data_IF_485620499699
#
_entry.id   IF_485620499699
#
_cell.length_a   1.000
_cell.length_b   1.000
_cell.length_c   1.000
_cell.angle_alpha   90.00
_cell.angle_beta   90.00
_cell.angle_gamma   90.00
#
_symmetry.space_group_name_H-M   'P 1'
#
loop_
_entity.id
_entity.type
_entity.pdbx_description
1 polymer ?
#
# COMPACT_ATOMS: atom_id res chain seq x y z
N UNK A 1 9.62 -9.10 -13.26
CA UNK A 1 10.26 -7.79 -14.40
C UNK A 1 11.15 -7.35 -13.10
N UNK A 2 12.65 -7.58 -12.96
CA UNK A 2 13.48 -6.67 -12.28
C UNK A 2 13.32 -5.71 -12.76
N UNK A 3 13.51 -4.74 -12.34
CA UNK A 3 13.89 -3.07 -12.35
C UNK A 3 14.93 -3.20 -12.55
N UNK A 4 16.26 -2.59 -14.09
CA UNK A 4 17.34 -2.42 -13.59
C UNK A 4 17.95 -1.79 -13.07
N UNK A 5 18.91 -2.10 -11.98
CA UNK A 5 19.44 -1.40 -11.53
C UNK A 5 20.48 -0.38 -11.59
N UNK A 6 19.93 0.86 -11.54
CA UNK A 6 21.06 2.23 -12.09
C UNK A 6 20.96 3.17 -10.65
N UNK A 7 22.28 3.30 -10.36
CA UNK A 7 22.79 4.27 -9.26
C UNK A 7 21.82 5.92 -9.32
N UNK A 8 21.55 5.72 -10.10
CA UNK A 8 21.06 7.12 -10.45
C UNK A 8 19.30 6.88 -10.28
N UNK A 9 18.48 6.03 -9.94
CA UNK A 9 17.18 5.69 -9.80
C UNK A 9 17.44 5.08 -8.34
N UNK A 10 18.58 4.57 -7.50
CA UNK A 10 18.22 3.73 -6.48
C UNK A 10 18.93 5.54 -5.53
N UNK A 11 19.53 6.39 -5.98
CA UNK A 11 19.62 7.46 -5.23
C UNK A 11 18.26 8.81 -5.33
N UNK A 12 17.83 8.68 -6.62
CA UNK A 12 16.07 9.34 -6.48
C UNK A 12 15.04 8.21 -5.86
N UNK A 13 14.86 7.40 -5.46
CA UNK A 13 14.20 6.36 -4.43
C UNK A 13 14.74 7.03 -2.70
N UNK A 14 15.89 7.02 -2.51
CA UNK A 14 16.58 7.01 -1.24
C UNK A 14 16.47 8.53 -0.88
N UNK A 15 16.38 9.72 -2.14
CA UNK A 15 16.08 11.16 -1.91
C UNK A 15 14.61 11.34 -1.32
N UNK A 16 13.64 10.47 -2.52
CA UNK A 16 12.32 10.60 -2.47
C UNK A 16 11.64 9.90 -0.76
N UNK A 17 12.57 8.80 -0.14
CA UNK A 17 12.40 8.64 0.83
C UNK A 17 12.17 9.19 2.05
N UNK A 18 13.27 10.15 2.03
CA UNK A 18 14.05 11.10 2.90
C UNK A 18 13.42 12.61 3.03
N UNK A 19 12.43 12.62 1.73
CA UNK A 19 11.71 13.75 1.71
C UNK A 19 10.37 13.60 2.03
N UNK A 20 10.00 12.18 2.24
CA UNK A 20 8.51 12.03 2.66
C UNK A 20 9.10 11.58 4.18
N UNK A 21 9.89 11.50 4.80
CA UNK A 21 10.33 11.07 5.91
C UNK A 21 11.06 12.39 7.16
N UNK A 22 10.95 13.34 6.09
CA UNK A 22 11.36 14.89 6.77
C UNK A 22 9.78 16.35 6.31
N UNK A 23 9.34 15.48 5.69
CA UNK A 23 8.23 16.11 5.34
C UNK A 23 7.23 16.69 7.19
N UNK A 24 6.74 17.81 7.07
CA UNK A 24 5.98 18.38 7.97
C UNK A 24 4.86 17.78 8.29
N UNK A 25 4.17 17.17 6.84
CA UNK A 25 2.61 16.64 7.08
C UNK A 25 2.74 14.91 7.32
N UNK A 26 4.27 14.40 7.02
CA UNK A 26 4.21 13.14 6.83
C UNK A 26 5.13 12.44 7.87
N UNK A 27 3.62 11.78 8.86
CA UNK A 27 4.64 11.11 10.21
C UNK A 27 5.42 9.88 9.98
N UNK A 28 6.72 9.68 10.39
CA UNK A 28 7.73 8.43 10.04
C UNK A 28 6.92 7.44 10.81
N UNK A 29 6.31 7.47 12.43
CA UNK A 29 6.17 6.16 13.25
C UNK A 29 4.75 5.60 12.97
N UNK A 30 4.63 4.54 13.06
CA UNK A 30 2.98 3.97 13.14
C UNK A 30 1.91 4.55 13.62
N UNK A 31 1.13 5.05 13.32
CA UNK A 31 0.04 5.78 14.25
C UNK A 31 -1.10 5.04 13.46
N UNK A 32 -1.60 4.21 14.08
CA UNK A 32 -2.87 3.13 13.25
C UNK A 32 -3.99 3.93 13.67
N UNK A 33 -5.04 4.19 12.29
CA UNK A 33 -6.57 4.56 12.26
C UNK A 33 -6.84 4.99 11.00
N UNK A 34 -8.04 4.76 10.74
CA UNK A 34 -8.35 5.11 9.43
C UNK A 34 -8.83 6.63 9.08
N UNK A 35 -9.33 7.12 10.27
CA UNK A 35 -9.51 8.34 10.01
C UNK A 35 -9.18 9.63 9.04
N UNK A 36 -7.63 9.43 9.41
CA UNK A 36 -7.05 10.69 8.18
C UNK A 36 -6.49 10.03 6.77
N UNK A 37 -7.08 8.87 6.28
CA UNK A 37 -6.78 8.32 5.05
C UNK A 37 -7.94 8.51 4.52
N UNK A 38 -9.15 8.11 5.43
CA UNK A 38 -10.47 8.48 5.25
C UNK A 38 -11.10 9.81 4.79
N UNK A 39 -10.75 10.80 5.65
CA UNK A 39 -10.68 12.54 5.31
C UNK A 39 -9.85 12.63 3.68
N UNK A 40 -8.42 12.46 3.36
CA UNK A 40 -8.14 12.33 2.60
C UNK A 40 -8.74 11.77 1.20
N UNK A 41 -9.36 10.62 1.37
CA UNK A 41 -10.23 9.76 0.42
C UNK A 41 -11.66 11.13 -0.06
N UNK A 42 -12.06 11.54 0.96
CA UNK A 42 -13.45 11.94 0.95
C UNK A 42 -12.72 13.56 -0.01
N UNK A 43 -11.82 13.99 0.65
CA UNK A 43 -11.14 15.18 -0.17
C UNK A 43 -10.60 14.53 -1.35
N UNK A 44 -10.34 13.97 -1.79
CA UNK A 44 -9.91 12.96 -3.12
C UNK A 44 -10.94 12.94 -4.28
N UNK A 45 -12.19 12.91 -3.83
CA UNK A 45 -13.32 12.38 -4.12
C UNK A 45 -13.54 11.05 -4.29
N UNK A 46 -13.15 10.27 -3.17
CA UNK A 46 -13.40 8.44 -3.04
C UNK A 46 -12.49 8.06 -4.45
N UNK A 47 -11.22 8.02 -4.54
CA UNK A 47 -10.72 7.08 -5.58
C UNK A 47 -11.22 6.11 -5.76
N UNK A 48 -10.83 5.10 -4.06
CA UNK A 48 -10.87 3.87 -3.80
C UNK A 48 -12.33 3.30 -4.09
N UNK A 49 -12.84 4.24 -4.22
CA UNK A 49 -14.52 3.17 -5.19
C UNK A 49 -14.63 2.73 -6.26
N UNK A 50 -13.23 3.68 -7.11
CA UNK A 50 -12.79 3.17 -8.68
C UNK A 50 -12.39 1.56 -8.82
N UNK A 51 -11.54 1.32 -7.67
CA UNK A 51 -10.85 0.03 -7.54
C UNK A 51 -11.47 -0.91 -7.78
N UNK A 52 -11.42 -1.59 -8.98
CA UNK A 52 -12.29 -2.79 -9.06
C UNK A 52 -11.85 -4.34 -8.52
N UNK A 53 -12.63 -5.04 -7.87
CA UNK A 53 -12.04 -6.47 -7.68
C UNK A 53 -10.73 -6.47 -6.61
N UNK A 54 -10.73 -5.63 -5.69
CA UNK A 54 -9.94 -5.59 -4.96
C UNK A 54 -9.54 -7.01 -3.78
N UNK A 55 -8.11 -7.09 -3.82
CA UNK A 55 -7.33 -8.26 -3.03
C UNK A 55 -6.71 -7.65 -2.01
N UNK A 56 -6.76 -8.01 -0.59
CA UNK A 56 -6.26 -7.71 0.13
C UNK A 56 -5.34 -9.42 0.76
N UNK A 57 -4.07 -8.81 0.63
CA UNK A 57 -3.44 -9.94 1.05
C UNK A 57 -2.69 -9.58 2.68
N UNK A 58 -3.46 -9.84 3.87
CA UNK A 58 -2.88 -9.79 5.11
C UNK A 58 -1.94 -10.82 5.48
N UNK A 59 -1.74 -10.67 7.15
CA UNK A 59 -0.97 -11.25 7.68
C UNK A 59 0.41 -11.07 8.02
N UNK A 60 1.41 -11.86 8.85
CA UNK A 60 2.65 -11.63 9.27
C UNK A 60 3.95 -11.77 7.73
N UNK A 61 3.91 -13.12 7.20
CA UNK A 61 5.08 -13.25 6.55
C UNK A 61 4.54 -13.72 5.55
N UNK A 62 5.47 -13.96 4.38
CA UNK A 62 4.53 -14.73 3.03
C UNK A 62 4.07 -13.80 2.58
N UNK A 63 3.11 -12.81 2.67
CA UNK A 63 2.06 -11.67 2.17
C UNK A 63 2.95 -11.12 0.93
N UNK A 64 3.98 -10.70 0.36
CA UNK A 64 5.08 -10.31 -0.86
C UNK A 64 4.85 -11.58 -1.48
N UNK A 65 4.95 -12.83 -1.37
CA UNK A 65 5.45 -13.89 -2.48
C UNK A 65 3.89 -14.26 -2.52
N UNK A 66 2.91 -14.41 -1.33
CA UNK A 66 1.89 -14.78 -2.37
C UNK A 66 1.13 -13.61 -2.86
N UNK A 67 1.10 -12.45 -2.87
CA UNK A 67 0.69 -11.15 -3.71
C UNK A 67 1.71 -11.70 -5.00
N UNK A 68 2.99 -11.55 -5.40
CA UNK A 68 3.46 -12.25 -7.09
C UNK A 68 3.47 -13.25 -7.41
N UNK A 69 2.64 -14.18 -6.37
CA UNK A 69 2.05 -15.43 -7.17
C UNK A 69 1.06 -15.70 -7.82
N UNK A 70 -0.14 -14.62 -6.85
CA UNK A 70 -1.44 -13.86 -7.46
C UNK A 70 -1.32 -13.62 -9.04
N UNK A 71 -0.30 -12.68 -8.73
CA UNK A 71 0.02 -11.76 -9.89
C UNK A 71 0.15 -12.45 -11.23
N UNK A 72 1.23 -13.32 -10.80
CA UNK A 72 1.45 -14.39 -12.06
C UNK A 72 0.77 -14.89 -12.14
N UNK A 73 -0.06 -15.79 -11.55
CA UNK A 73 -1.28 -16.13 -12.50
C UNK A 73 -2.62 -15.50 -12.88
N UNK A 74 -2.68 -14.11 -12.39
CA UNK A 74 -3.82 -14.00 -13.32
C UNK A 74 -2.98 -13.09 -14.62
N UNK A 75 -2.56 -12.64 -14.75
CA UNK A 75 -1.50 -12.26 -15.45
C UNK A 75 -1.25 -13.28 -16.55
N UNK A 76 -0.57 -14.19 -16.58
CA UNK A 76 -1.26 -15.87 -17.18
C UNK A 76 -1.76 -15.75 -17.97
N UNK A 77 -2.67 -15.55 -17.70
CA UNK A 77 -4.42 -15.60 -17.91
C UNK A 77 -5.16 -14.35 -18.40
N UNK A 78 -4.01 -13.44 -19.53
CA UNK A 78 -4.22 -12.23 -20.38
C UNK A 78 -4.96 -11.34 -19.32
N UNK A 79 -4.91 -11.27 -17.87
CA UNK A 79 -6.50 -10.29 -16.95
C UNK A 79 -5.05 -8.92 -16.57
N UNK A 80 -5.30 -7.80 -16.52
CA UNK A 80 -4.52 -7.06 -15.88
C UNK A 80 -4.85 -6.73 -14.44
N UNK A 81 -3.43 -6.09 -13.93
CA UNK A 81 -3.61 -6.09 -12.39
C UNK A 81 -3.11 -5.10 -12.40
N UNK A 82 -3.32 -4.22 -10.75
CA UNK A 82 -2.81 -3.06 -10.41
C UNK A 82 -2.02 -4.13 -8.91
N UNK A 83 -0.58 -3.52 -8.25
CA UNK A 83 -0.28 -4.06 -7.04
C UNK A 83 0.12 -2.79 -6.25
N UNK A 84 -0.18 -3.23 -4.85
CA UNK A 84 0.70 -2.15 -3.82
C UNK A 84 1.49 -3.17 -2.80
N UNK A 85 2.50 -2.56 -2.98
CA UNK A 85 3.30 -4.05 -1.79
C UNK A 85 4.25 -3.19 -1.07
N UNK A 86 4.61 -3.74 0.35
CA UNK A 86 5.35 -2.92 1.28
C UNK A 86 6.65 -4.20 2.55
N UNK A 87 7.56 -3.72 2.24
CA UNK A 87 8.81 -2.32 1.75
C UNK A 87 8.97 -2.79 0.68
N UNK A 88 9.55 -1.67 -0.42
CA UNK A 88 10.43 -1.86 -1.15
C UNK A 88 11.81 -2.11 -0.84
N UNK A 89 12.50 -3.58 -1.65
CA UNK A 89 13.42 -3.86 -1.46
C UNK A 89 14.35 -2.92 -1.67
N UNK A 90 14.56 -2.04 -2.89
CA UNK A 90 15.55 -1.32 -3.92
C UNK A 90 15.21 -0.30 -4.18
N UNK A 91 13.81 0.11 -4.96
CA UNK A 91 13.65 1.04 -5.31
C UNK A 91 11.65 1.46 -4.87
N UNK A 92 11.70 2.40 -4.30
CA UNK A 92 10.45 3.01 -4.26
C UNK A 92 9.26 2.88 -5.34
N UNK A 93 9.54 2.72 -6.40
CA UNK A 93 8.77 2.21 -7.44
C UNK A 93 8.13 0.55 -7.74
N UNK A 94 8.74 -0.28 -7.05
CA UNK A 94 8.69 -1.43 -6.66
C UNK A 94 7.29 -1.67 -6.30
N UNK A 95 6.75 -0.43 -5.15
CA UNK A 95 5.36 -0.42 -4.52
C UNK A 95 4.35 -0.57 -4.85
N UNK A 96 4.43 0.16 -6.36
CA UNK A 96 3.50 0.77 -7.64
C UNK A 96 3.18 -0.44 -8.43
N UNK A 97 2.64 -1.23 -8.88
CA UNK A 97 2.85 -1.59 -10.08
C UNK A 97 1.48 -1.67 -10.87
N UNK A 98 1.53 -0.65 -12.06
CA UNK A 98 -0.26 -0.42 -12.84
C UNK A 98 -0.09 -1.56 -14.26
N UNK A 99 -0.46 -2.29 -14.41
CA UNK A 99 -1.32 -2.82 -15.35
C UNK A 99 0.06 -3.84 -16.28
N UNK A 100 0.91 -2.70 -16.55
CA UNK A 100 2.06 -3.35 -17.51
C UNK A 100 3.14 -2.53 -17.26
N UNK A 101 3.41 -1.52 -15.93
CA UNK A 101 4.61 -0.85 -15.76
C UNK A 101 4.80 -0.18 -14.30
N UNK A 102 5.81 -0.07 -13.51
CA UNK A 102 5.82 0.28 -12.37
C UNK A 102 5.69 1.98 -12.74
N UNK A 103 5.25 2.55 -11.36
CA UNK A 103 4.87 4.18 -10.99
C UNK A 103 6.80 4.80 -11.83
N UNK A 104 6.80 5.58 -12.33
CA UNK A 104 7.83 6.34 -12.13
C UNK A 104 7.96 7.29 -11.37
N UNK A 105 9.57 7.71 -10.77
CA UNK A 105 9.79 8.71 -9.63
C UNK A 105 8.97 10.26 -10.29
N UNK A 106 8.65 10.60 -11.34
CA UNK A 106 8.21 11.69 -11.64
C UNK A 106 6.19 11.51 -11.46
N UNK A 107 5.93 10.60 -11.48
CA UNK A 107 4.50 10.60 -11.36
C UNK A 107 3.66 10.41 -9.95
N UNK A 108 5.19 9.89 -9.10
CA UNK A 108 5.26 9.57 -7.37
C UNK A 108 5.13 10.51 -7.01
N UNK A 109 6.43 11.86 -7.24
CA UNK A 109 6.23 12.98 -6.87
C UNK A 109 5.17 13.56 -7.19
N UNK A 110 4.51 13.87 -8.31
CA UNK A 110 2.90 14.94 -8.61
C UNK A 110 1.98 14.17 -7.76
N UNK A 111 1.79 13.01 -7.41
CA UNK A 111 1.20 12.72 -6.53
C UNK A 111 1.06 13.13 -5.11
N UNK A 112 2.53 12.63 -4.45
CA UNK A 112 2.42 13.64 -2.77
C UNK A 112 2.42 14.72 -3.52
N UNK A 113 2.78 15.49 -4.34
CA UNK A 113 2.22 17.08 -4.45
C UNK A 113 0.67 17.25 -4.22
N UNK A 114 0.15 16.74 -5.18
CA UNK A 114 -1.12 16.67 -4.96
C UNK A 114 -1.93 16.35 -3.31
N UNK A 115 -1.23 15.22 -2.80
CA UNK A 115 -1.47 14.80 -1.63
C UNK A 115 -1.49 16.08 -0.35
N UNK A 116 0.11 16.82 -0.73
CA UNK A 116 0.39 17.59 0.32
C UNK A 116 -0.28 18.61 0.31
N UNK A 117 -1.43 19.36 -0.57
CA UNK A 117 -2.17 20.14 -0.56
C UNK A 117 -3.44 20.08 0.19
N UNK A 118 -3.74 18.44 0.58
CA UNK A 118 -4.74 18.18 1.59
C UNK A 118 -4.85 19.06 3.01
N UNK A 119 -3.44 19.01 2.94
CA UNK A 119 -2.83 19.91 4.45
C UNK A 119 -3.32 18.90 5.50
N UNK A 120 -3.36 17.19 5.33
CA UNK A 120 -3.50 16.33 6.45
C UNK A 120 -2.74 15.89 6.97
N UNK A 121 -2.43 15.82 8.11
CA UNK A 121 -1.41 15.14 8.96
C UNK A 121 -1.14 13.70 8.84
N UNK A 122 -0.68 13.23 7.73
CA UNK A 122 -0.91 11.68 7.75
C UNK A 122 -0.02 10.42 7.80
N UNK A 123 0.69 9.77 8.18
CA UNK A 123 1.73 9.18 7.61
C UNK A 123 2.50 8.66 6.67
N UNK A 124 3.92 8.50 6.74
CA UNK A 124 4.19 8.14 5.35
C UNK A 124 3.87 6.58 4.63
N UNK A 125 3.45 5.63 5.51
CA UNK A 125 2.49 4.63 4.81
C UNK A 125 1.37 5.04 4.16
N UNK A 126 0.33 5.49 5.12
CA UNK A 126 -0.37 5.95 4.44
C UNK A 126 -0.50 7.24 3.29
N UNK A 127 0.58 8.79 3.31
CA UNK A 127 0.58 8.96 1.85
C UNK A 127 0.87 7.98 0.70
N UNK A 128 1.92 7.17 0.63
CA UNK A 128 2.65 5.82 0.09
C UNK A 128 1.03 5.12 -0.70
N UNK A 129 0.29 5.12 0.07
CA UNK A 129 -1.23 3.94 -0.13
C UNK A 129 -2.08 5.31 -0.99
N UNK A 130 -2.60 6.13 -0.68
CA UNK A 130 -2.93 7.07 -1.28
C UNK A 130 -2.32 7.66 -2.79
N UNK A 131 -0.76 7.27 -2.68
CA UNK A 131 -0.09 7.49 -4.09
C UNK A 131 -0.88 6.06 -4.95
N UNK A 132 -0.90 4.90 -4.34
CA UNK A 132 -1.43 4.18 -4.82
C UNK A 132 -2.59 4.31 -5.42
N UNK A 133 -3.37 4.57 -4.34
CA UNK A 133 -4.79 4.80 -4.84
C UNK A 133 -5.40 5.34 -6.05
N UNK A 134 -4.75 6.70 -6.03
CA UNK A 134 -5.00 7.74 -6.70
C UNK A 134 -4.30 7.07 -8.31
N UNK A 135 -3.62 6.43 -8.59
CA UNK A 135 -2.80 5.90 -9.57
C UNK A 135 -3.59 5.07 -10.08
N UNK A 136 -3.97 4.29 -9.32
CA UNK A 136 -4.93 2.55 -9.53
C UNK A 136 -6.13 3.12 -10.32
N UNK A 137 -6.68 3.98 -9.33
CA UNK A 137 -7.98 4.93 -9.54
C UNK A 137 -8.30 5.25 -11.07
N UNK A 138 -7.26 5.64 -12.15
CA UNK A 138 -7.19 5.63 -13.06
C UNK A 138 -7.46 4.84 -14.22
N UNK A 139 -7.18 3.59 -14.14
CA UNK A 139 -6.68 2.44 -14.87
C UNK A 139 -7.64 1.49 -14.78
N UNK A 140 -8.41 0.94 -16.17
CA UNK A 140 -8.90 -0.11 -16.26
C UNK A 140 -8.25 -1.36 -16.13
N UNK A 141 -8.27 -1.80 -14.68
CA UNK A 141 -7.99 -3.09 -14.81
C UNK A 141 -9.13 -4.19 -14.30
N UNK A 142 -8.99 -5.95 -13.87
CA UNK A 142 -9.43 -6.74 -13.51
C UNK A 142 -9.10 -6.89 -12.54
N UNK A 143 -8.40 -6.60 -11.57
CA UNK A 143 -8.08 -7.01 -10.50
C UNK A 143 -6.95 -5.29 -9.80
N UNK A 144 -7.04 -5.13 -8.25
CA UNK A 144 -6.42 -4.75 -7.52
C UNK A 144 -6.02 -5.45 -6.37
N UNK A 145 -4.53 -5.37 -6.17
CA UNK A 145 -4.08 -6.49 -5.16
C UNK A 145 -2.72 -5.37 -4.33
N UNK A 146 -3.55 -5.33 -3.01
CA UNK A 146 -3.05 -4.41 -1.98
C UNK A 146 -2.35 -5.60 -0.92
N UNK A 147 -1.02 -5.35 0.50
CA UNK A 147 -0.62 -5.94 0.64
C UNK A 147 -0.56 -4.91 2.37
N UNK A 148 -1.20 -5.55 2.90
CA UNK A 148 -1.33 -4.95 4.28
C UNK A 148 0.25 -4.20 5.23
N UNK A 149 -0.01 -3.02 5.40
CA UNK A 149 1.76 -2.85 6.31
C UNK A 149 2.12 -3.44 7.50
N UNK A 150 0.74 -3.74 8.52
CA UNK A 150 1.04 -3.89 9.84
C UNK A 150 -0.56 -4.16 10.42
N UNK A 151 -0.71 -5.28 11.15
CA UNK A 151 -2.15 -5.66 11.59
C UNK A 151 -3.31 -4.98 10.91
N UNK A 152 -4.32 -5.77 9.98
CA UNK A 152 -5.23 -5.32 9.48
C UNK A 152 -6.03 -4.29 9.53
N UNK A 153 -6.70 -4.58 10.93
CA UNK A 153 -7.95 -3.62 11.38
C UNK A 153 -7.75 -2.09 11.09
N UNK A 154 -6.60 -2.25 11.68
CA UNK A 154 -6.50 0.15 11.41
C UNK A 154 -5.43 -0.14 10.39
N UNK A 155 -4.79 -0.55 9.63
CA UNK A 155 -4.01 -0.34 8.10
C UNK A 155 -4.84 0.62 7.45
N UNK A 156 -4.02 1.18 6.98
CA UNK A 156 -4.37 2.15 5.65
C UNK A 156 -5.14 1.31 4.22
N UNK A 157 -5.06 0.46 3.83
CA UNK A 157 -5.54 -0.30 3.13
C UNK A 157 -6.41 -0.57 3.55
N UNK A 158 -6.99 -0.67 4.63
CA UNK A 158 -8.07 -1.84 4.95
C UNK A 158 -9.35 -0.16 5.19
N UNK A 159 -9.50 -0.25 3.56
CA UNK A 159 -10.64 1.39 3.59
C UNK A 159 -11.93 0.76 2.65
N UNK A 160 -11.39 -0.25 1.91
CA UNK A 160 -12.80 -1.09 0.94
C UNK A 160 -13.76 -1.48 1.88
N UNK A 161 -14.50 -1.35 1.82
CA UNK A 161 -15.91 -2.05 2.53
C UNK A 161 -16.19 -3.21 1.96
N UNK A 162 -15.99 -4.11 0.74
CA UNK A 162 -16.10 -4.99 0.19
C UNK A 162 -15.11 -5.24 -0.80
N UNK A 163 -13.76 -5.85 -0.17
CA UNK A 163 -12.83 -6.72 -0.93
C UNK A 163 -13.60 -8.30 -1.71
N UNK A 164 -13.07 -7.99 -2.67
CA UNK A 164 -13.55 -9.19 -3.35
C UNK A 164 -13.16 -10.41 -2.86
N UNK A 165 -12.02 -10.22 -1.97
CA UNK A 165 -10.97 -11.23 -1.13
C UNK A 165 -10.30 -10.92 -0.44
N UNK A 166 -10.19 -11.54 0.77
CA UNK A 166 -9.19 -11.32 1.62
C UNK A 166 -8.24 -12.58 1.91
N UNK A 167 -6.88 -12.63 1.73
CA UNK A 167 -5.93 -13.53 2.26
C UNK A 167 -5.24 -13.66 3.01
N UNK A 168 -5.11 -14.48 4.00
CA UNK A 168 -3.98 -14.41 4.93
C UNK A 168 -3.56 -15.16 4.94
N UNK A 169 -1.85 -15.04 5.14
CA UNK A 169 -0.93 -15.59 4.69
C UNK A 169 -0.64 -16.47 6.15
N UNK A 170 -0.54 -16.02 7.04
CA UNK A 170 -0.13 -16.68 8.50
C UNK A 170 -0.04 -15.65 9.42
N UNK A 171 -0.29 -16.26 10.76
CA UNK A 171 -0.54 -15.26 12.17
C UNK A 171 0.54 -15.82 12.90
N UNK A 172 1.37 -15.01 13.67
CA UNK A 172 2.45 -14.90 14.71
C UNK A 172 2.40 -14.07 15.73
N UNK A 173 3.64 -14.21 16.74
CA UNK A 173 3.65 -13.15 17.49
C UNK A 173 4.58 -12.46 16.89
N UNK A 174 4.28 -11.37 16.22
CA UNK A 174 4.62 -10.56 15.96
C UNK A 174 4.25 -9.09 16.06
N UNK A 175 4.15 -8.00 15.99
CA UNK A 175 4.05 -6.82 16.02
C UNK A 175 3.39 -6.89 17.31
N UNK A 176 3.45 -7.34 18.29
CA UNK A 176 3.01 -7.31 19.75
C UNK A 176 3.18 -6.32 20.23
N UNK A 177 4.27 -5.37 20.54
CA UNK A 177 4.39 -3.92 20.79
C UNK A 177 3.37 -2.82 20.42
N UNK A 178 2.46 -2.94 19.10
CA UNK A 178 1.70 -2.22 19.09
C UNK A 178 0.38 -2.66 19.74
N UNK A 179 -0.14 -3.45 20.53
CA UNK A 179 -1.11 -4.32 21.21
C UNK A 179 -0.84 -4.02 22.55
N UNK A 180 -2.57 -4.40 23.23
CA UNK A 180 -2.75 -3.59 24.71
C UNK A 180 -1.91 -4.95 25.29
N UNK A 181 -2.74 -6.47 24.76
CA UNK A 181 -2.10 -7.44 25.51
C UNK A 181 -1.42 -7.93 25.20
N UNK A 182 -0.50 -8.18 24.03
CA UNK A 182 0.26 -8.58 23.64
C UNK A 182 0.37 -10.51 23.37
N UNK A 183 -1.26 -10.83 23.01
CA UNK A 183 -1.14 -11.98 23.16
C UNK A 183 -1.56 -12.48 21.72
N UNK A 184 -1.79 -13.47 21.21
CA UNK A 184 -2.01 -14.12 19.72
C UNK A 184 -3.20 -13.85 19.83
N UNK A 185 -4.48 -13.87 20.57
CA UNK A 185 -5.79 -13.71 20.26
C UNK A 185 -5.70 -12.15 20.08
N UNK A 186 -4.85 -11.47 20.44
CA UNK A 186 -5.17 -9.99 20.05
C UNK A 186 -4.66 -9.87 18.52
N UNK A 187 -3.52 -10.48 17.99
CA UNK A 187 -2.85 -9.98 16.37
C UNK A 187 -3.99 -10.97 15.96
N UNK A 188 -4.52 -12.19 16.39
CA UNK A 188 -5.81 -12.48 14.80
C UNK A 188 -6.85 -11.73 15.21
N UNK A 189 -7.45 -11.02 16.14
CA UNK A 189 -8.42 -10.29 16.23
C UNK A 189 -7.99 -8.87 15.17
N UNK A 190 -6.65 -8.41 15.03
CA UNK A 190 -6.17 -7.14 14.22
C UNK A 190 -6.18 -7.82 12.81
N UNK A 191 -5.79 -9.21 12.62
CA UNK A 191 -5.42 -9.29 11.20
C UNK A 191 -6.65 -10.31 10.48
N UNK A 192 -7.42 -10.25 11.05
CA UNK A 192 -9.21 -10.98 10.52
C UNK A 192 -10.24 -10.31 10.79
N UNK A 193 -10.09 -9.53 12.41
CA UNK A 193 -11.20 -8.81 12.67
C UNK A 193 -11.75 -7.75 11.90
#
# INVERSE_FOLDING_TARGET
>A
LRLKLNKSLMSQSINLYKQLANHKLFNKSVNFGLKRIKLALDLLGNPEKKLKNVISVVGESGKFTTLFSLRSFIEANNQKITTHVSPSLRDIRERFYMGDKYLSHKEIKKTIKQIEKLNIPLTVFECLTLVYIINASKLNVDYNIQETGALWRLDSNNIHNFPKLQICTNINKQHLNFLKRKTLDEVIKEDVG
#
